data_IF_473708813300
#
_entry.id   IF_473708813300
#
_cell.length_a   1.000
_cell.length_b   1.000
_cell.length_c   1.000
_cell.angle_alpha   90.00
_cell.angle_beta   90.00
_cell.angle_gamma   90.00
#
_symmetry.space_group_name_H-M   'P 1'
#
loop_
_entity.id
_entity.type
_entity.pdbx_description
1 polymer ?
#
# COMPACT_ATOMS: atom_id res chain seq x y z
N UNK A 1 -19.37 -3.93 -1.03
CA UNK A 1 -18.74 -3.85 0.46
C UNK A 1 -18.37 -2.41 1.31
N UNK A 2 -17.82 -2.10 2.14
CA UNK A 2 -17.87 -1.00 2.96
C UNK A 2 -16.17 -0.53 2.58
N UNK A 3 -15.81 1.16 1.84
CA UNK A 3 -14.71 1.41 1.87
C UNK A 3 -13.66 1.14 3.01
N UNK A 4 -12.69 0.96 2.86
CA UNK A 4 -11.29 1.14 3.68
C UNK A 4 -10.68 2.46 3.39
N UNK A 5 -10.44 2.66 4.31
CA UNK A 5 -9.18 4.46 4.75
C UNK A 5 -8.01 3.81 5.11
N UNK A 6 -7.02 3.40 5.21
CA UNK A 6 -5.56 3.20 5.33
C UNK A 6 -4.45 4.59 6.06
N UNK A 7 -4.98 4.72 6.92
CA UNK A 7 -3.84 5.87 7.89
C UNK A 7 -5.08 6.27 8.93
N UNK A 8 -4.72 7.12 9.39
CA UNK A 8 -4.72 8.00 10.92
C UNK A 8 -4.60 9.44 10.74
N UNK A 9 -5.37 10.05 11.97
CA UNK A 9 -4.69 11.31 12.46
C UNK A 9 -5.96 12.21 11.78
N UNK A 10 -5.65 13.96 11.93
CA UNK A 10 -6.72 14.57 10.77
C UNK A 10 -7.07 14.07 9.25
N UNK A 11 -6.60 13.78 8.55
CA UNK A 11 -6.51 12.90 7.08
C UNK A 11 -7.65 12.07 7.27
N UNK A 12 -7.61 11.56 7.99
CA UNK A 12 -8.37 9.88 8.38
C UNK A 12 -9.75 10.44 8.55
N UNK A 13 -9.60 11.03 10.23
CA UNK A 13 -11.23 11.46 10.27
C UNK A 13 -11.97 12.47 9.57
N UNK A 14 -11.14 13.51 8.54
CA UNK A 14 -11.77 14.22 7.67
C UNK A 14 -12.18 13.19 6.44
N UNK A 15 -11.71 12.35 6.02
CA UNK A 15 -12.05 10.97 5.52
C UNK A 15 -12.98 10.63 5.29
N UNK A 16 -13.44 10.01 6.79
CA UNK A 16 -14.35 9.46 7.37
C UNK A 16 -16.05 10.44 7.86
N UNK A 17 -15.64 11.56 7.52
CA UNK A 17 -16.78 12.50 7.42
C UNK A 17 -17.49 12.33 5.83
N UNK A 18 -17.06 11.94 4.98
CA UNK A 18 -17.49 11.74 3.92
C UNK A 18 -17.66 10.55 3.42
N UNK A 19 -17.17 9.90 4.12
CA UNK A 19 -17.07 7.97 3.67
C UNK A 19 -17.86 7.46 4.73
N UNK A 20 -19.55 7.83 5.34
CA UNK A 20 -20.02 6.74 5.70
C UNK A 20 -20.18 5.64 6.17
N UNK A 21 -19.46 4.64 7.14
CA UNK A 21 -19.56 3.10 7.16
C UNK A 21 -17.87 2.98 6.53
N UNK A 22 -17.30 3.59 6.48
CA UNK A 22 -15.73 3.08 5.85
C UNK A 22 -15.05 2.32 7.06
N UNK A 23 -14.17 1.46 7.10
CA UNK A 23 -13.56 1.25 8.34
C UNK A 23 -12.19 2.01 8.20
N UNK A 24 -12.00 2.58 9.51
CA UNK A 24 -10.66 3.10 9.12
C UNK A 24 -9.44 2.15 9.69
N UNK A 25 -8.43 1.82 8.93
CA UNK A 25 -7.28 0.70 9.75
C UNK A 25 -5.71 1.72 9.67
N UNK A 26 -5.79 1.95 10.75
CA UNK A 26 -4.77 2.96 11.07
C UNK A 26 -3.09 2.51 10.30
N UNK A 27 -2.99 1.17 9.94
CA UNK A 27 -1.47 0.93 10.17
C UNK A 27 -1.85 -0.39 8.96
N UNK A 28 -1.23 -1.34 7.76
CA UNK A 28 -1.39 -2.05 7.25
C UNK A 28 0.10 -3.06 7.13
N UNK A 29 -0.04 -4.49 7.46
CA UNK A 29 1.29 -5.54 7.13
C UNK A 29 1.33 -5.41 5.92
N UNK A 30 0.62 -6.01 5.11
CA UNK A 30 0.97 -6.08 3.79
C UNK A 30 -0.41 -5.71 2.89
N UNK A 31 -0.25 -5.88 1.76
CA UNK A 31 -1.49 -5.83 0.65
C UNK A 31 -1.56 -6.42 -0.91
N UNK A 32 -2.57 -7.68 -0.94
CA UNK A 32 -2.44 -7.85 -2.18
C UNK A 32 -4.01 -7.30 -2.96
N UNK A 33 -4.43 -7.50 -4.18
CA UNK A 33 -5.54 -6.36 -5.07
C UNK A 33 -6.67 -7.09 -4.51
N UNK A 34 -7.30 -6.32 -3.75
CA UNK A 34 -8.65 -6.29 -2.93
C UNK A 34 -8.70 -6.88 -1.72
N UNK A 35 -7.36 -7.11 -0.95
CA UNK A 35 -7.01 -6.99 0.39
C UNK A 35 -6.24 -6.87 0.96
N UNK A 36 -6.06 -6.08 2.78
CA UNK A 36 -5.18 -5.34 3.30
C UNK A 36 -4.89 -6.67 4.43
N UNK A 37 -3.89 -6.95 4.58
CA UNK A 37 -3.34 -7.69 5.88
C UNK A 37 -3.22 -7.02 6.74
N UNK A 38 -3.60 -6.99 8.44
CA UNK A 38 -3.72 -6.09 9.25
C UNK A 38 -3.37 -6.61 10.77
N UNK A 39 -2.34 -6.48 11.13
CA UNK A 39 -1.83 -7.19 12.29
C UNK A 39 -2.72 -6.22 13.67
N UNK A 40 -3.60 -6.88 14.16
CA UNK A 40 -3.78 -6.46 16.08
C UNK A 40 -3.56 -7.10 16.88
N UNK A 41 -3.97 -6.77 17.74
CA UNK A 41 -3.95 -7.77 18.84
C UNK A 41 -4.24 -8.95 19.53
N UNK A 42 -5.17 -9.01 17.87
CA UNK A 42 -5.57 -11.09 17.86
C UNK A 42 -4.93 -11.63 16.60
N UNK A 43 -3.96 -11.09 16.57
CA UNK A 43 -2.76 -11.60 15.08
C UNK A 43 -3.24 -10.72 13.82
N UNK A 44 -2.51 -11.58 12.77
CA UNK A 44 -2.75 -11.24 11.51
C UNK A 44 -4.24 -11.65 11.09
N UNK A 45 -5.05 -10.53 10.61
CA UNK A 45 -6.16 -11.00 9.50
C UNK A 45 -6.22 -9.80 8.07
N UNK A 46 -6.94 -10.78 7.45
CA UNK A 46 -7.48 -10.33 6.23
C UNK A 46 -8.49 -9.24 6.22
N UNK A 47 -8.76 -8.18 5.44
CA UNK A 47 -9.46 -7.13 5.27
C UNK A 47 -9.95 -7.19 4.02
N UNK A 48 -10.99 -7.90 3.16
CA UNK A 48 -11.62 -7.96 2.24
C UNK A 48 -12.24 -6.03 1.31
N UNK A 49 -11.62 -5.39 0.52
CA UNK A 49 -11.79 -4.23 -0.30
C UNK A 49 -12.21 -4.05 -1.40
N UNK A 50 -13.17 -3.11 -1.65
CA UNK A 50 -13.54 -3.03 -3.27
C UNK A 50 -13.05 -1.51 -3.30
N UNK A 51 -12.99 -0.81 -2.66
CA UNK A 51 -12.72 0.67 -2.48
C UNK A 51 -11.91 1.05 -1.39
N UNK A 52 -10.53 1.56 -1.26
CA UNK A 52 -9.24 1.78 -0.63
C UNK A 52 -8.77 3.17 -1.06
N UNK A 53 -9.16 4.12 0.41
CA UNK A 53 -8.65 5.22 0.15
C UNK A 53 -6.89 5.57 0.97
N UNK A 54 -6.07 5.43 0.14
CA UNK A 54 -4.60 5.51 1.39
C UNK A 54 -4.05 6.69 1.71
N UNK A 55 -4.23 7.20 2.63
CA UNK A 55 -3.64 8.37 3.22
C UNK A 55 -1.92 8.21 4.28
N UNK A 56 -1.81 7.53 4.16
CA UNK A 56 0.13 7.48 5.01
C UNK A 56 0.72 7.48 4.22
N UNK A 57 1.88 7.40 4.26
CA UNK A 57 3.00 7.31 3.78
C UNK A 57 3.74 5.98 3.52
N UNK A 58 2.47 5.13 3.11
CA UNK A 58 2.81 3.28 2.46
C UNK A 58 3.07 3.33 1.10
N UNK A 59 4.19 3.73 0.76
CA UNK A 59 4.20 3.69 -1.27
C UNK A 59 4.87 2.20 -1.17
N UNK A 60 5.37 1.53 -0.64
CA UNK A 60 5.24 0.21 -0.90
C UNK A 60 3.85 -0.59 -0.81
N UNK A 61 2.86 -0.59 0.50
CA UNK A 61 1.36 -0.81 0.43
C UNK A 61 0.69 -0.39 -1.16
N UNK A 62 1.17 0.50 -1.99
CA UNK A 62 0.39 0.54 -2.81
C UNK A 62 1.48 0.38 -4.68
N UNK A 63 2.75 -0.20 -4.21
CA UNK A 63 3.28 -0.98 -5.22
C UNK A 63 2.87 -2.57 -5.06
N UNK A 64 2.74 -3.23 -3.92
CA UNK A 64 1.99 -4.51 -3.57
C UNK A 64 0.23 -4.57 -4.43
N UNK A 65 -0.09 -3.39 -4.58
CA UNK A 65 -1.22 -3.03 -4.76
C UNK A 65 -1.45 -2.56 -6.64
N UNK A 66 -0.09 -3.07 -7.12
CA UNK A 66 0.12 -2.89 -8.47
C UNK A 66 -0.21 -1.76 -9.25
N UNK A 67 -0.44 -0.58 -7.59
CA UNK A 67 -0.05 0.63 -8.67
C UNK A 67 1.06 1.44 -9.33
N UNK A 68 0.76 2.42 -10.43
CA UNK A 68 2.15 2.57 -11.10
C UNK A 68 2.85 3.78 -10.27
N UNK A 69 4.06 3.78 -10.48
CA UNK A 69 4.63 5.28 -9.86
C UNK A 69 5.53 6.28 -11.02
N UNK A 70 5.79 6.82 -10.60
CA UNK A 70 6.73 8.21 -11.59
C UNK A 70 7.16 8.87 -10.76
N UNK A 71 8.57 9.14 -11.14
CA UNK A 71 9.81 9.56 -10.34
C UNK A 71 9.39 9.31 -8.48
N UNK A 72 8.98 8.45 -7.95
CA UNK A 72 9.20 7.84 -7.05
C UNK A 72 7.83 8.12 -6.19
N UNK A 73 6.86 8.48 -6.90
CA UNK A 73 5.32 8.81 -6.31
C UNK A 73 4.34 8.12 -7.04
N UNK A 74 3.79 8.00 -6.75
CA UNK A 74 2.52 7.14 -6.76
C UNK A 74 1.51 7.71 -7.93
N UNK A 75 1.08 7.38 -9.84
CA UNK A 75 0.84 8.14 -10.26
C UNK A 75 -1.20 7.84 -9.99
N UNK A 76 -1.43 9.38 -9.85
CA UNK A 76 -2.70 9.77 -9.70
C UNK A 76 -3.57 10.66 -10.68
N UNK A 77 -5.07 10.47 -11.25
CA UNK A 77 -5.37 11.50 -11.79
C UNK A 77 -5.67 12.77 -10.67
N UNK A 78 -6.51 13.82 -11.12
CA UNK A 78 -7.13 15.13 -10.19
C UNK A 78 -7.36 15.00 -9.20
N UNK A 79 -8.46 13.78 -8.95
CA UNK A 79 -9.27 13.51 -7.51
C UNK A 79 -8.54 12.39 -6.78
N UNK A 80 -7.11 12.33 -6.66
CA UNK A 80 -6.37 10.88 -6.27
C UNK A 80 -6.45 9.38 -6.62
N UNK A 81 -7.12 9.03 -7.60
CA UNK A 81 -7.39 7.88 -8.14
C UNK A 81 -6.02 7.31 -8.64
N UNK A 82 -5.25 6.13 -8.34
CA UNK A 82 -4.40 5.84 -8.77
C UNK A 82 -4.71 4.92 -10.39
N UNK A 83 -3.83 4.05 -10.67
CA UNK A 83 -3.91 3.82 -11.78
C UNK A 83 -4.29 2.28 -11.86
N UNK A 84 -4.87 1.82 -10.61
CA UNK A 84 -5.57 0.65 -10.52
C UNK A 84 -6.76 1.10 -9.51
N UNK A 85 -7.78 0.76 -10.41
CA UNK A 85 -9.40 1.26 -10.15
C UNK A 85 -10.14 1.60 -9.01
N UNK A 86 -10.79 1.99 -7.97
CA UNK A 86 -11.97 1.79 -6.71
C UNK A 86 -10.06 2.11 -5.79
N UNK A 87 -8.15 2.19 -6.30
CA UNK A 87 -8.03 2.98 -4.96
C UNK A 87 -7.52 4.35 -5.08
N UNK A 88 -7.14 4.70 -3.95
CA UNK A 88 -7.59 6.15 -3.99
C UNK A 88 -6.04 6.68 -3.26
N UNK A 89 -4.98 7.72 -3.44
CA UNK A 89 -4.30 8.24 -2.92
C UNK A 89 -4.60 9.73 -2.35
N UNK A 90 -4.09 9.67 -0.98
CA UNK A 90 -4.08 11.79 -1.01
C UNK A 90 -3.36 11.58 0.28
N UNK A 91 -2.85 13.40 0.18
CA UNK A 91 -2.28 13.52 1.91
C UNK A 91 -0.71 13.18 1.74
N UNK A 92 -0.30 12.53 2.72
CA UNK A 92 0.89 11.68 2.94
C UNK A 92 1.35 10.64 2.08
N UNK A 93 0.57 9.89 1.31
CA UNK A 93 0.36 8.60 0.81
C UNK A 93 1.21 9.50 -0.47
N UNK A 94 0.96 10.90 -1.01
CA UNK A 94 1.39 12.18 -2.03
C UNK A 94 2.35 12.81 -1.98
N UNK A 95 3.14 12.55 -0.46
CA UNK A 95 4.02 13.71 -0.04
C UNK A 95 3.85 14.66 0.51
N UNK A 96 2.66 14.68 0.71
CA UNK A 96 1.73 16.55 0.98
C UNK A 96 1.36 15.92 2.51
N UNK A 97 1.87 16.83 3.14
CA UNK A 97 2.12 16.82 4.88
C UNK A 97 1.29 18.42 5.26
N UNK A 98 0.94 18.79 6.72
CA UNK A 98 0.11 19.61 7.19
C UNK A 98 -0.88 19.79 6.96
N UNK A 99 -1.37 20.73 7.14
CA UNK A 99 -3.04 21.45 6.48
C UNK A 99 -3.34 21.30 5.26
N UNK A 100 -2.82 20.87 4.55
CA UNK A 100 -3.24 20.36 3.01
C UNK A 100 -3.72 19.07 3.01
N UNK A 101 -3.25 17.89 3.65
CA UNK A 101 -3.56 16.74 3.62
C UNK A 101 -4.98 16.71 4.26
N UNK A 102 -5.49 16.72 5.15
CA UNK A 102 -6.86 16.85 5.16
C UNK A 102 -7.72 17.53 4.03
N UNK A 103 -7.51 18.51 3.43
CA UNK A 103 -8.26 18.80 2.57
C UNK A 103 -8.17 18.08 0.89
N UNK A 104 -6.88 17.32 0.77
CA UNK A 104 -6.57 16.34 -0.68
C UNK A 104 -7.87 15.09 0.28
N UNK A 105 -7.17 14.54 1.60
CA UNK A 105 -7.96 13.74 2.20
C UNK A 105 -9.70 13.27 2.09
N UNK A 106 -10.16 14.87 1.95
CA UNK A 106 -11.36 15.16 1.61
C UNK A 106 -11.79 14.85 0.45
N UNK A 107 -11.12 15.67 -0.66
CA UNK A 107 -11.30 15.46 -1.96
C UNK A 107 -11.38 14.12 -2.86
N UNK A 108 -10.46 13.18 -1.95
CA UNK A 108 -10.21 11.82 -2.94
C UNK A 108 -11.45 11.29 -1.74
N UNK A 109 -11.77 11.32 -0.66
CA UNK A 109 -13.14 10.96 -0.35
C UNK A 109 -14.36 11.16 -0.91
N UNK A 110 -14.33 12.28 -1.29
CA UNK A 110 -15.57 12.40 -2.03
C UNK A 110 -15.59 11.96 -3.42
N UNK A 111 -14.76 12.38 -4.23
CA UNK A 111 -14.47 11.24 -5.31
C UNK A 111 -14.75 9.79 -5.44
N UNK A 112 -13.76 9.08 -3.82
CA UNK A 112 -14.57 7.56 -3.89
C UNK A 112 -15.81 7.38 -3.52
N UNK A 113 -16.20 8.62 -2.74
CA UNK A 113 -17.95 7.93 -2.29
C UNK A 113 -19.12 8.63 -3.81
N UNK A 114 -18.26 8.74 -5.19
CA UNK A 114 -18.97 9.05 -6.60
C UNK A 114 -19.81 10.32 -6.16
N UNK A 115 -19.07 11.30 -5.58
CA UNK A 115 -19.75 12.66 -4.94
C UNK A 115 -19.03 14.27 -5.91
N UNK A 116 -19.56 15.02 -5.88
CA UNK A 116 -18.96 16.23 -6.66
C UNK A 116 -17.58 16.16 -5.71
N UNK A 117 -16.32 16.64 -6.57
CA UNK A 117 -15.35 16.52 -5.86
C UNK A 117 -14.92 17.91 -5.97
N UNK A 118 -13.78 18.74 -5.06
CA UNK A 118 -13.36 20.07 -5.28
C UNK A 118 -11.98 20.04 -6.05
N UNK A 119 -11.04 21.36 -6.06
CA UNK A 119 -9.69 21.37 -6.80
C UNK A 119 -9.33 20.04 -7.26
N UNK A 120 -8.16 20.06 -7.73
CA UNK A 120 -7.86 18.57 -8.11
C UNK A 120 -6.67 18.68 -7.18
N UNK A 121 -6.47 17.27 -6.93
CA UNK A 121 -5.02 16.89 -6.54
C UNK A 121 -3.74 16.81 -7.45
N UNK A 122 -2.77 16.74 -7.15
CA UNK A 122 -1.56 16.21 -7.29
C UNK A 122 -0.52 16.25 -6.58
N UNK A 123 0.04 14.53 -6.90
CA UNK A 123 1.05 14.03 -6.19
C UNK A 123 2.52 14.80 -6.41
N UNK A 124 3.33 14.99 -4.86
CA UNK A 124 4.27 15.72 -4.67
C UNK A 124 5.92 14.88 -4.90
N UNK A 125 6.71 14.81 -6.08
CA UNK A 125 7.83 14.56 -6.76
C UNK A 125 8.49 13.69 -5.72
N UNK A 126 9.24 12.50 -5.99
CA UNK A 126 9.57 11.85 -4.38
C UNK A 126 10.78 11.17 -5.28
N UNK A 127 12.32 11.96 -5.30
CA UNK A 127 13.20 11.08 -6.21
C UNK A 127 13.73 10.35 -5.79
N UNK A 128 13.86 9.15 -6.49
CA UNK A 128 14.36 7.83 -6.17
C UNK A 128 16.08 7.37 -5.82
N UNK A 129 16.80 7.07 -5.04
CA UNK A 129 17.90 7.26 -5.34
C UNK A 129 18.50 6.23 -6.28
N UNK A 130 19.91 6.88 -7.43
CA UNK A 130 20.28 6.18 -8.38
C UNK A 130 20.73 4.44 -8.00
N UNK A 131 20.24 4.07 -8.20
CA UNK A 131 20.98 2.28 -7.54
C UNK A 131 21.06 1.50 -8.63
N UNK A 132 21.98 0.24 -8.90
CA UNK A 132 22.57 -0.84 -9.44
C UNK A 132 21.17 -2.02 -9.29
N UNK A 133 21.01 -2.53 -9.80
CA UNK A 133 19.92 -3.63 -9.98
C UNK A 133 20.47 -4.62 -8.86
N UNK A 134 19.68 -4.76 -7.89
CA UNK A 134 20.11 -5.61 -6.86
C UNK A 134 19.95 -7.37 -7.52
N UNK A 135 20.88 -8.35 -6.83
CA UNK A 135 20.76 -9.58 -7.10
C UNK A 135 19.22 -10.03 -6.20
N UNK A 136 18.73 -10.97 -6.26
CA UNK A 136 17.76 -11.65 -5.73
C UNK A 136 17.75 -11.93 -3.73
N UNK A 137 19.15 -12.28 -3.60
CA UNK A 137 19.67 -11.91 -2.20
C UNK A 137 19.87 -11.10 -1.35
N UNK A 138 20.81 -9.83 -2.29
CA UNK A 138 20.63 -8.39 -2.05
C UNK A 138 19.87 -8.35 -1.61
N UNK A 139 18.15 -7.94 -2.35
CA UNK A 139 17.02 -7.83 -2.44
C UNK A 139 16.12 -8.21 -1.21
N UNK A 140 16.20 -9.38 -1.07
CA UNK A 140 15.22 -9.91 0.52
C UNK A 140 16.75 -9.63 1.70
N UNK A 141 17.82 -9.00 1.59
CA UNK A 141 18.16 -8.81 2.51
C UNK A 141 18.08 -7.57 2.98
N UNK A 142 17.91 -6.41 1.81
CA UNK A 142 17.34 -4.90 1.55
C UNK A 142 15.51 -4.74 2.62
N UNK A 143 15.01 -5.99 2.55
CA UNK A 143 13.41 -6.04 2.56
C UNK A 143 13.41 -6.64 3.99
N UNK A 144 14.56 -7.78 4.61
CA UNK A 144 14.66 -7.81 6.21
C UNK A 144 15.31 -6.63 7.20
N UNK A 145 15.67 -5.66 6.40
CA UNK A 145 16.01 -4.24 7.52
C UNK A 145 14.66 -3.62 7.77
N UNK A 146 15.16 -2.71 8.86
CA UNK A 146 14.15 -2.58 9.51
C UNK A 146 12.89 -1.47 8.59
N UNK A 147 11.82 -1.26 8.96
CA UNK A 147 11.25 -0.17 8.13
C UNK A 147 11.71 1.32 8.21
N UNK A 148 11.40 1.99 7.17
CA UNK A 148 11.98 3.08 7.09
C UNK A 148 11.81 4.00 5.98
N UNK A 149 11.98 5.12 5.42
CA UNK A 149 11.82 5.57 4.18
C UNK A 149 13.08 5.31 3.24
N UNK A 150 14.34 5.31 3.89
CA UNK A 150 15.77 5.19 3.09
C UNK A 150 15.26 3.50 2.74
N UNK A 151 14.66 2.58 3.49
CA UNK A 151 14.73 1.46 3.17
C UNK A 151 13.68 1.21 1.79
N UNK A 152 12.42 2.01 2.09
CA UNK A 152 11.12 2.28 0.98
C UNK A 152 11.38 2.73 0.03
N UNK A 153 12.58 4.19 -0.23
CA UNK A 153 13.02 4.48 -1.26
C UNK A 153 13.73 3.36 -2.39
N UNK A 154 14.86 2.15 -1.44
CA UNK A 154 15.63 1.83 -2.05
C UNK A 154 14.97 0.56 -3.00
N UNK A 155 14.02 0.22 -2.01
CA UNK A 155 12.68 -1.01 -2.78
C UNK A 155 12.16 -0.50 -3.85
N UNK A 156 11.32 1.00 -4.09
CA UNK A 156 10.82 1.55 -4.84
C UNK A 156 11.77 1.44 -6.19
N UNK A 157 13.34 2.44 -5.82
CA UNK A 157 14.17 2.26 -6.77
C UNK A 157 14.72 0.51 -7.35
N UNK A 158 14.66 -0.58 -6.66
CA UNK A 158 14.49 -1.36 -7.67
C UNK A 158 13.31 -2.08 -8.00
N UNK A 159 12.11 -1.52 -7.89
CA UNK A 159 10.90 -2.15 -7.91
C UNK A 159 10.62 -1.19 -9.74
N UNK A 160 11.27 -0.04 -9.68
CA UNK A 160 11.63 0.67 -11.33
C UNK A 160 12.59 -0.11 -12.15
N UNK A 161 13.17 -0.95 -11.58
CA UNK A 161 14.41 -1.65 -12.47
C UNK A 161 13.67 -2.96 -12.86
N UNK A 162 13.46 -3.54 -11.78
CA UNK A 162 13.16 -5.19 -12.23
C UNK A 162 11.15 -5.32 -12.03
N UNK A 163 10.44 -4.40 -12.19
CA UNK A 163 8.99 -4.56 -12.48
C UNK A 163 8.86 -4.96 -10.35
N UNK A 164 7.34 -4.82 -9.83
CA UNK A 164 6.24 -5.03 -8.93
C UNK A 164 7.43 -6.18 -8.04
N UNK A 165 7.94 -5.41 -6.60
CA UNK A 165 8.10 -6.45 -5.83
C UNK A 165 7.60 -6.85 -4.90
N UNK A 166 7.09 -7.99 -4.28
CA UNK A 166 6.03 -8.34 -3.12
C UNK A 166 6.75 -8.41 -1.47
N UNK A 167 6.49 -7.21 -1.09
CA UNK A 167 7.19 -7.31 0.32
C UNK A 167 6.11 -7.30 1.09
N UNK A 168 6.39 -7.93 2.41
CA UNK A 168 5.93 -8.44 3.36
C UNK A 168 6.56 -6.83 4.39
N UNK A 169 5.96 -6.80 5.41
CA UNK A 169 6.69 -5.41 6.42
C UNK A 169 6.80 -6.73 7.67
N UNK A 170 8.03 -6.65 8.35
CA UNK A 170 8.06 -7.61 9.49
C UNK A 170 6.90 -7.71 10.37
N UNK A 171 6.57 -8.87 10.52
CA UNK A 171 5.56 -9.67 12.10
C UNK A 171 6.21 -10.09 12.82
N UNK A 172 5.02 -9.83 14.03
CA UNK A 172 5.73 -10.23 15.14
C UNK A 172 5.32 -11.86 14.97
N UNK A 173 6.67 -12.60 15.37
CA UNK A 173 6.26 -14.36 15.61
C UNK A 173 5.15 -14.88 16.07
N UNK A 174 4.83 -13.97 17.28
CA UNK A 174 3.61 -14.53 17.73
C UNK A 174 2.07 -14.44 17.07
N UNK A 175 2.10 -13.16 16.16
CA UNK A 175 1.11 -13.24 15.20
C UNK A 175 1.67 -14.37 13.86
N UNK A 176 2.43 -14.89 13.41
CA UNK A 176 2.32 -15.80 12.42
C UNK A 176 2.16 -17.24 12.98
N UNK A 177 2.87 -17.49 14.17
CA UNK A 177 2.40 -18.62 15.38
C UNK A 177 0.81 -18.66 15.32
N UNK A 178 -0.20 -17.81 15.26
CA UNK A 178 -1.50 -17.68 15.22
C UNK A 178 -1.99 -18.01 13.91
N UNK A 179 -1.52 -17.58 12.86
CA UNK A 179 -1.84 -18.28 12.02
C UNK A 179 -2.01 -19.71 11.53
N UNK A 180 -0.61 -19.94 12.02
CA UNK A 180 -0.41 -21.72 11.89
C UNK A 180 -1.33 -22.68 12.36
N UNK A 181 -2.26 -22.13 12.94
CA UNK A 181 -2.88 -23.13 13.54
C UNK A 181 -4.11 -23.90 12.54
N UNK A 182 -4.05 -23.06 11.18
CA UNK A 182 -4.41 -23.73 10.19
C UNK A 182 -3.40 -23.93 9.11
N UNK A 183 -2.91 -25.32 9.32
CA UNK A 183 -1.89 -25.28 8.52
C UNK A 183 -2.55 -25.18 6.68
N UNK A 184 -2.30 -24.66 5.43
CA UNK A 184 -2.80 -24.47 4.69
C UNK A 184 -2.58 -26.08 3.85
N UNK A 185 -3.45 -26.44 2.99
CA UNK A 185 -3.30 -27.36 2.59
C UNK A 185 -2.66 -27.60 1.53
N UNK A 186 -1.59 -28.26 1.57
CA UNK A 186 -0.02 -28.40 0.99
C UNK A 186 -0.15 -27.99 -0.87
N UNK A 187 0.64 -27.23 -1.07
CA UNK A 187 -0.14 -27.09 -2.50
C UNK A 187 0.63 -28.20 -3.45
N UNK A 188 0.15 -28.17 -5.00
CA UNK A 188 0.30 -29.23 -5.65
C UNK A 188 1.64 -29.39 -5.87
N UNK A 189 2.52 -30.36 -5.46
CA UNK A 189 3.99 -30.68 -6.12
C UNK A 189 4.53 -30.07 -7.07
N UNK A 190 5.26 -29.09 -7.36
CA UNK A 190 6.07 -28.84 -8.34
C UNK A 190 6.81 -30.03 -8.67
N UNK A 191 6.28 -30.44 -10.23
CA UNK A 191 7.62 -30.82 -10.55
C UNK A 191 8.12 -30.00 -11.83
N UNK A 192 9.29 -30.31 -11.31
CA UNK A 192 10.42 -29.15 -12.77
C UNK A 192 10.07 -30.15 -14.19
N UNK A 193 9.37 -29.20 -14.65
CA UNK A 193 9.03 -29.57 -15.72
C UNK A 193 10.19 -29.74 -16.80
N UNK A 194 10.36 -31.22 -16.93
CA UNK A 194 11.63 -31.56 -17.60
C UNK A 194 12.17 -30.63 -18.65
N UNK A 195 12.79 -29.52 -18.76
CA UNK A 195 13.54 -28.38 -19.53
C UNK A 195 14.84 -28.51 -19.09
N UNK A 196 15.89 -29.47 -18.89
CA UNK A 196 17.37 -29.67 -19.49
C UNK A 196 17.51 -30.79 -19.88
N UNK A 197 17.59 -30.52 -21.61
CA UNK A 197 18.04 -31.42 -22.80
C UNK A 197 18.94 -30.50 -23.31
#
# INVERSE_FOLDING_TARGET
>A
MSPLVLGGGPAALEASRHLPGAVIVPQAWHAEPGRLWVEDRGGLRALLFDRLLVLDDVPLILAALGCTFDGGAPVVDGYGETSQPGIFAAGPALGVTGPEAPVQARIAALALAGQPAGPGIAARPRPLPAQERLDPVALAGLLEGPPGPARDDAVLAQCALIGPVAFALPVGLAALAAMAGEMPDPLPVQSDAGGLA
#
